data_IF_168774491537
#
_entry.id   IF_168774491537
#
_cell.length_a   1.000
_cell.length_b   1.000
_cell.length_c   1.000
_cell.angle_alpha   90.00
_cell.angle_beta   90.00
_cell.angle_gamma   90.00
#
_symmetry.space_group_name_H-M   'P 1'
#
loop_
_entity.id
_entity.type
_entity.pdbx_description
1 polymer ?
#
# COMPACT_ATOMS: atom_id res chain seq x y z
N UNK A 1 44.13 -21.76 -8.00
CA UNK A 1 44.53 -22.55 -8.41
C UNK A 1 44.89 -23.74 -7.67
N UNK A 2 45.48 -23.74 -6.35
CA UNK A 2 45.52 -24.36 -5.26
C UNK A 2 43.92 -25.22 -4.64
N UNK A 3 43.14 -24.01 -4.53
CA UNK A 3 41.82 -24.15 -4.61
C UNK A 3 40.65 -25.04 -5.08
N UNK A 4 41.47 -25.05 -6.63
CA UNK A 4 40.80 -26.18 -7.21
C UNK A 4 41.58 -27.29 -7.40
N UNK A 5 42.83 -27.53 -6.98
CA UNK A 5 43.41 -28.61 -7.10
C UNK A 5 42.69 -29.51 -5.58
N UNK A 6 42.16 -28.91 -4.54
CA UNK A 6 42.27 -29.24 -3.00
C UNK A 6 40.73 -29.64 -3.35
N UNK A 7 39.86 -28.84 -4.07
CA UNK A 7 38.61 -30.06 -4.49
C UNK A 7 38.63 -30.89 -5.15
N UNK A 8 39.81 -31.57 -5.89
CA UNK A 8 39.96 -32.53 -6.81
C UNK A 8 41.06 -33.74 -6.46
N UNK A 9 41.46 -33.69 -4.73
CA UNK A 9 42.28 -34.48 -4.04
C UNK A 9 43.90 -34.42 -4.60
N UNK A 10 44.01 -33.08 -5.09
CA UNK A 10 45.46 -32.64 -6.04
C UNK A 10 46.49 -31.34 -5.10
N UNK A 11 47.41 -31.54 -5.18
CA UNK A 11 48.29 -30.77 -5.52
C UNK A 11 48.82 -29.60 -6.18
N UNK A 12 49.18 -28.86 -6.77
CA UNK A 12 50.04 -28.07 -7.76
C UNK A 12 51.19 -28.01 -7.25
N UNK A 13 51.91 -28.14 -8.34
CA UNK A 13 53.50 -27.66 -8.51
C UNK A 13 53.86 -27.45 -9.37
N UNK A 14 55.36 -26.52 -9.43
CA UNK A 14 56.01 -26.23 -10.38
C UNK A 14 57.00 -27.17 -11.08
N UNK A 15 56.85 -28.27 -11.87
CA UNK A 15 57.82 -29.43 -11.78
C UNK A 15 59.21 -28.61 -12.37
N UNK A 16 60.35 -29.85 -12.47
CA UNK A 16 62.16 -29.13 -12.71
C UNK A 16 61.72 -28.96 -14.60
N UNK A 17 61.13 -29.18 -15.12
CA UNK A 17 60.69 -28.78 -16.92
C UNK A 17 59.97 -27.34 -16.78
N UNK A 18 60.03 -26.50 -15.63
CA UNK A 18 59.19 -25.22 -15.58
C UNK A 18 57.49 -25.58 -15.92
N UNK A 19 57.23 -26.59 -16.28
CA UNK A 19 55.16 -26.51 -16.37
C UNK A 19 54.87 -26.31 -14.88
N UNK A 20 53.62 -25.94 -14.92
CA UNK A 20 52.52 -26.40 -14.02
C UNK A 20 51.68 -27.65 -13.93
N UNK A 21 52.16 -28.28 -12.75
CA UNK A 21 51.20 -30.24 -12.91
C UNK A 21 50.40 -29.87 -11.82
N UNK A 22 50.11 -30.97 -11.73
CA UNK A 22 48.66 -31.23 -10.77
C UNK A 22 49.06 -32.91 -10.16
N UNK A 23 49.67 -33.63 -8.95
CA UNK A 23 49.56 -34.62 -8.63
C UNK A 23 48.66 -34.41 -7.92
N UNK A 24 47.78 -35.87 -8.22
CA UNK A 24 46.31 -36.56 -7.38
C UNK A 24 47.23 -37.46 -6.79
N UNK A 25 46.52 -37.34 -4.84
CA UNK A 25 47.05 -38.37 -4.30
C UNK A 25 45.21 -39.14 -4.15
N UNK A 26 45.71 -40.75 -3.82
CA UNK A 26 44.80 -41.68 -3.56
C UNK A 26 45.54 -42.16 -2.44
N UNK A 27 44.35 -43.57 -1.65
CA UNK A 27 44.93 -44.31 -0.97
C UNK A 27 45.45 -45.53 -1.58
N UNK A 28 45.62 -45.99 -2.50
CA UNK A 28 46.00 -46.83 -3.29
C UNK A 28 46.69 -45.98 -4.48
N UNK A 29 47.68 -45.05 -4.01
CA UNK A 29 48.84 -44.92 -5.31
C UNK A 29 49.88 -45.72 -5.76
N UNK A 30 50.01 -46.02 -7.03
CA UNK A 30 51.15 -46.70 -7.42
C UNK A 30 52.94 -46.30 -6.79
N UNK A 31 53.30 -47.11 -6.52
CA UNK A 31 54.96 -46.64 -5.80
C UNK A 31 55.90 -46.00 -6.96
N UNK A 32 56.27 -44.89 -7.52
CA UNK A 32 56.53 -44.36 -8.17
C UNK A 32 58.61 -44.41 -7.93
N UNK A 33 58.98 -44.53 -6.49
CA UNK A 33 60.89 -44.84 -7.04
C UNK A 33 60.59 -46.05 -5.43
N UNK A 34 61.38 -46.71 -5.75
CA UNK A 34 61.83 -48.02 -4.83
C UNK A 34 63.44 -47.48 -5.05
N UNK A 35 63.29 -47.48 -3.14
CA UNK A 35 64.91 -47.39 -2.70
C UNK A 35 65.56 -48.05 -1.88
N UNK A 36 66.56 -48.94 -2.76
CA UNK A 36 66.96 -49.71 -1.67
C UNK A 36 68.01 -49.17 -0.39
N UNK A 37 68.65 -50.17 -0.19
CA UNK A 37 70.06 -49.44 1.53
C UNK A 37 71.12 -48.86 0.26
N UNK A 38 71.59 -48.99 -0.64
CA UNK A 38 72.42 -48.18 -1.46
C UNK A 38 71.85 -46.98 -1.78
N UNK A 39 70.83 -46.58 -2.01
CA UNK A 39 70.08 -45.29 -2.38
C UNK A 39 70.25 -43.95 -1.80
N UNK A 40 70.07 -44.13 -0.16
CA UNK A 40 69.82 -43.32 0.96
C UNK A 40 70.91 -43.76 1.90
N UNK A 41 71.38 -42.65 2.64
CA UNK A 41 72.45 -42.29 3.86
C UNK A 41 71.94 -42.65 4.77
N UNK A 42 70.83 -41.82 5.25
CA UNK A 42 69.86 -42.42 6.11
C UNK A 42 68.43 -42.02 6.38
N UNK A 43 68.11 -42.85 6.53
CA UNK A 43 66.25 -43.00 6.98
C UNK A 43 65.95 -42.61 8.23
N UNK A 44 65.44 -41.21 8.75
CA UNK A 44 65.07 -41.13 10.13
C UNK A 44 63.29 -40.92 10.22
N UNK A 45 62.20 -41.93 10.89
CA UNK A 45 60.98 -42.14 11.00
C UNK A 45 61.09 -40.79 12.09
N UNK A 46 60.13 -39.98 11.70
CA UNK A 46 59.68 -38.53 12.43
C UNK A 46 58.11 -38.89 13.16
N UNK A 47 57.55 -39.96 12.50
CA UNK A 47 56.66 -40.55 13.54
C UNK A 47 55.55 -41.30 12.93
N UNK A 48 54.86 -42.32 13.97
CA UNK A 48 53.99 -43.36 13.30
C UNK A 48 53.53 -43.18 11.67
N UNK A 49 52.97 -44.17 11.52
CA UNK A 49 52.07 -43.98 9.69
C UNK A 49 51.16 -43.20 10.08
N UNK A 50 51.06 -42.21 9.56
CA UNK A 50 49.79 -41.18 9.23
C UNK A 50 48.96 -41.54 8.60
N UNK A 51 47.56 -41.81 8.77
CA UNK A 51 46.49 -42.47 7.99
C UNK A 51 45.25 -41.88 8.29
N UNK A 52 44.69 -41.28 7.37
CA UNK A 52 43.66 -40.35 6.93
C UNK A 52 42.15 -41.21 6.68
N UNK A 53 41.36 -41.12 7.51
CA UNK A 53 39.66 -41.45 7.64
C UNK A 53 38.63 -40.57 7.52
N UNK A 54 38.74 -39.54 8.00
CA UNK A 54 37.86 -38.20 7.62
C UNK A 54 38.35 -36.92 7.26
N UNK A 55 37.80 -36.47 6.83
CA UNK A 55 38.26 -35.27 6.03
C UNK A 55 37.11 -33.78 6.17
N UNK A 56 37.69 -33.20 6.42
CA UNK A 56 36.56 -31.33 7.05
C UNK A 56 37.60 -30.76 6.31
N UNK A 57 36.67 -30.07 5.42
CA UNK A 57 36.48 -28.69 4.69
C UNK A 57 35.87 -27.74 5.17
N UNK A 58 36.39 -26.75 5.40
CA UNK A 58 36.29 -25.59 5.94
C UNK A 58 35.87 -24.33 4.53
N UNK A 59 34.30 -23.90 4.21
CA UNK A 59 34.07 -23.39 2.91
C UNK A 59 34.10 -22.04 3.31
N UNK A 60 33.16 -21.27 4.77
CA UNK A 60 33.51 -19.98 4.94
C UNK A 60 33.78 -20.13 6.98
N UNK A 61 34.83 -19.66 6.99
CA UNK A 61 35.21 -19.48 8.73
C UNK A 61 34.00 -18.32 8.66
N UNK A 62 34.05 -17.13 8.28
CA UNK A 62 32.77 -16.34 8.56
C UNK A 62 31.14 -16.49 8.79
N UNK A 63 30.88 -17.67 7.75
CA UNK A 63 29.52 -17.89 7.93
C UNK A 63 29.93 -19.59 8.85
N UNK A 64 30.79 -19.96 9.48
CA UNK A 64 30.85 -21.21 9.59
C UNK A 64 30.33 -22.27 9.32
N UNK A 65 30.53 -22.27 7.77
CA UNK A 65 30.06 -23.69 6.77
C UNK A 65 31.15 -24.37 6.42
N UNK A 66 31.30 -25.60 7.26
CA UNK A 66 32.08 -26.71 7.31
C UNK A 66 31.53 -27.88 6.95
N UNK A 67 32.25 -28.68 5.89
CA UNK A 67 31.60 -30.10 5.37
C UNK A 67 32.48 -30.83 5.73
N UNK A 68 31.87 -32.32 6.18
CA UNK A 68 32.57 -33.14 6.48
C UNK A 68 32.13 -35.03 6.08
N UNK A 69 32.94 -35.21 6.11
CA UNK A 69 33.08 -37.00 5.43
C UNK A 69 33.71 -37.77 6.28
N UNK A 70 33.49 -39.10 6.61
CA UNK A 70 34.26 -40.21 6.83
C UNK A 70 34.33 -40.30 8.75
N UNK A 71 34.25 -41.08 9.25
CA UNK A 71 35.13 -41.10 10.76
C UNK A 71 36.23 -41.09 11.22
N UNK A 72 36.66 -40.35 12.18
CA UNK A 72 38.42 -40.69 12.84
C UNK A 72 38.72 -39.56 13.69
N UNK A 73 39.29 -40.06 14.54
CA UNK A 73 39.96 -38.74 15.61
C UNK A 73 40.50 -37.66 15.45
N UNK A 74 41.14 -36.64 15.71
CA UNK A 74 42.20 -35.80 15.03
C UNK A 74 43.17 -35.92 14.41
N UNK A 75 43.97 -37.23 15.39
CA UNK A 75 44.98 -37.56 14.38
C UNK A 75 45.01 -38.18 13.09
N UNK A 76 43.68 -38.48 12.89
CA UNK A 76 43.18 -39.14 11.34
C UNK A 76 42.04 -38.53 10.21
N UNK A 77 42.09 -37.07 11.02
CA UNK A 77 41.39 -36.13 10.29
C UNK A 77 42.10 -35.21 9.42
N UNK A 78 41.95 -35.07 7.97
CA UNK A 78 42.87 -34.61 7.25
C UNK A 78 41.63 -32.93 6.89
N UNK A 79 41.98 -31.78 7.74
CA UNK A 79 41.54 -30.63 7.57
C UNK A 79 42.23 -29.83 6.75
N UNK A 80 41.21 -28.95 5.80
CA UNK A 80 42.00 -28.17 4.12
C UNK A 80 40.61 -26.96 4.66
N UNK A 81 41.02 -25.48 3.83
CA UNK A 81 40.36 -24.36 3.94
C UNK A 81 40.30 -24.12 2.36
N UNK A 82 38.48 -24.23 1.76
CA UNK A 82 38.64 -23.90 0.47
C UNK A 82 36.53 -23.62 0.05
N UNK A 83 36.40 -22.57 -0.06
CA UNK A 83 35.52 -21.75 -0.34
C UNK A 83 34.74 -22.14 -1.72
N UNK A 84 35.36 -23.03 -2.22
CA UNK A 84 34.64 -23.92 -3.85
C UNK A 84 34.05 -24.80 -3.18
N UNK A 85 34.24 -25.42 -1.52
CA UNK A 85 33.45 -27.04 -1.67
C UNK A 85 32.58 -27.46 -1.58
N UNK A 86 31.78 -28.32 -1.28
CA UNK A 86 30.21 -28.42 -1.34
C UNK A 86 30.45 -30.02 -0.63
N UNK A 87 29.15 -30.20 -0.10
CA UNK A 87 28.87 -31.64 0.56
C UNK A 87 29.44 -32.61 -0.41
N UNK A 88 29.09 -32.79 -1.77
CA UNK A 88 29.64 -33.42 -2.77
C UNK A 88 31.06 -33.55 -2.77
N UNK A 89 31.57 -32.70 -3.20
CA UNK A 89 33.48 -32.23 -3.24
C UNK A 89 33.82 -33.12 -1.96
N UNK A 90 33.13 -33.17 -0.48
CA UNK A 90 33.71 -33.65 0.41
C UNK A 90 33.99 -35.10 0.56
N UNK A 91 32.51 -35.64 0.20
CA UNK A 91 32.37 -37.29 -0.43
C UNK A 91 33.28 -37.10 -1.25
N UNK A 92 33.30 -37.05 -2.45
CA UNK A 92 34.44 -37.74 -3.58
C UNK A 92 35.72 -37.72 -3.08
N UNK A 93 36.24 -36.72 -2.38
CA UNK A 93 37.30 -36.26 -1.71
C UNK A 93 37.91 -37.38 -0.99
N UNK A 94 36.57 -37.80 0.14
CA UNK A 94 36.69 -38.84 1.04
C UNK A 94 36.85 -40.33 0.74
N UNK A 95 36.33 -40.30 -0.75
CA UNK A 95 35.56 -41.62 -1.47
C UNK A 95 37.48 -42.03 -2.07
N UNK A 96 37.92 -40.79 -2.48
CA UNK A 96 39.52 -40.89 -2.98
C UNK A 96 40.96 -40.95 -1.96
N UNK A 97 40.32 -40.06 -0.65
CA UNK A 97 41.43 -40.69 -0.44
C UNK A 97 41.32 -41.33 1.41
N UNK A 98 40.08 -41.85 1.62
CA UNK A 98 39.81 -42.60 2.63
C UNK A 98 40.60 -43.60 3.08
N UNK A 99 41.83 -44.01 3.59
CA UNK A 99 43.00 -45.15 4.07
C UNK A 99 43.71 -44.66 3.22
N UNK A 100 44.34 -43.09 2.98
CA UNK A 100 45.73 -42.84 2.82
C UNK A 100 46.39 -42.69 3.63
N UNK A 101 47.52 -43.63 3.24
CA UNK A 101 48.65 -43.47 4.82
C UNK A 101 50.03 -43.23 4.19
N UNK A 102 50.84 -42.94 4.65
CA UNK A 102 52.10 -42.52 5.07
C UNK A 102 53.25 -42.36 5.68
N UNK A 103 54.55 -42.96 5.79
CA UNK A 103 55.64 -43.03 6.96
C UNK A 103 55.99 -42.10 7.09
N UNK A 104 55.75 -40.77 8.20
CA UNK A 104 56.43 -40.02 8.18
C UNK A 104 57.93 -39.62 8.41
N UNK A 105 58.89 -38.76 7.85
CA UNK A 105 59.89 -39.17 7.47
C UNK A 105 61.12 -37.73 7.05
N UNK A 106 62.69 -38.23 7.24
CA UNK A 106 63.16 -37.34 6.98
C UNK A 106 64.32 -38.43 6.46
N UNK A 107 64.64 -38.20 5.14
CA UNK A 107 66.13 -39.24 4.64
C UNK A 107 66.93 -38.25 3.91
N UNK A 108 67.78 -38.50 4.02
CA UNK A 108 69.19 -37.45 3.23
C UNK A 108 69.57 -39.01 1.74
N UNK A 109 69.17 -38.86 0.58
CA UNK A 109 69.53 -39.60 -0.44
C UNK A 109 70.48 -38.72 -1.03
N UNK A 110 71.08 -40.13 -2.50
CA UNK A 110 71.83 -39.91 -3.32
C UNK A 110 70.27 -38.94 -4.31
N UNK A 111 71.40 -37.87 -5.20
CA UNK A 111 70.49 -37.02 -6.24
C UNK A 111 70.30 -37.71 -7.23
N UNK A 112 68.45 -37.32 -7.06
CA UNK A 112 67.89 -38.60 -8.18
C UNK A 112 66.74 -37.15 -8.58
N UNK A 113 67.06 -36.59 -9.48
CA UNK A 113 66.35 -35.36 -10.16
C UNK A 113 65.31 -36.18 -11.07
N UNK A 114 65.51 -37.28 -11.19
CA UNK A 114 63.86 -37.72 -11.84
C UNK A 114 62.49 -37.26 -10.68
N UNK A 115 62.99 -37.29 -9.64
CA UNK A 115 61.79 -37.68 -8.57
C UNK A 115 61.21 -36.20 -8.29
N UNK A 116 60.24 -36.06 -8.36
CA UNK A 116 59.07 -34.50 -7.95
C UNK A 116 57.99 -34.67 -6.82
N UNK A 117 58.39 -33.44 -6.04
CA UNK A 117 57.31 -33.06 -5.28
C UNK A 117 56.13 -34.13 -5.25
N UNK A 118 55.65 -34.76 -4.69
CA UNK A 118 54.47 -35.49 -4.47
C UNK A 118 54.40 -37.37 -5.18
N UNK A 119 55.57 -37.67 -5.48
CA UNK A 119 56.02 -39.22 -5.90
C UNK A 119 56.06 -39.97 -4.84
N UNK A 120 55.28 -41.41 -5.09
CA UNK A 120 55.47 -41.79 -3.61
C UNK A 120 56.98 -42.74 -3.86
N UNK A 121 57.04 -42.92 -2.13
CA UNK A 121 58.66 -43.95 -3.09
C UNK A 121 58.38 -45.08 -1.96
N UNK A 122 58.88 -46.24 -1.97
CA UNK A 122 59.19 -47.29 -1.25
C UNK A 122 60.94 -47.18 -0.64
N UNK A 123 60.82 -47.70 0.65
CA UNK A 123 62.26 -47.78 1.28
C UNK A 123 62.22 -48.94 1.90
N UNK A 124 63.39 -49.66 1.75
CA UNK A 124 63.78 -50.73 3.08
C UNK A 124 64.65 -50.37 3.38
N UNK A 125 64.38 -50.80 5.04
CA UNK A 125 65.54 -50.60 6.05
C UNK A 125 65.55 -52.28 6.65
N UNK A 126 66.81 -52.37 7.27
CA UNK A 126 66.98 -53.62 8.00
C UNK A 126 66.81 -53.13 9.53
N UNK A 127 65.91 -53.70 9.47
CA UNK A 127 65.73 -53.24 11.29
C UNK A 127 65.93 -55.09 12.15
N UNK A 128 67.16 -54.58 12.91
CA UNK A 128 68.34 -56.07 13.10
C UNK A 128 67.71 -55.03 14.63
N UNK A 129 66.88 -55.49 15.39
CA UNK A 129 66.58 -55.49 16.81
C UNK A 129 67.13 -56.86 17.21
N UNK A 130 68.34 -56.49 18.15
CA UNK A 130 68.80 -57.88 18.99
C UNK A 130 68.14 -58.33 19.55
N UNK A 131 67.65 -59.60 19.80
CA UNK A 131 66.54 -60.55 20.67
C UNK A 131 66.12 -59.96 21.91
N UNK A 132 67.24 -59.17 22.91
CA UNK A 132 66.54 -58.60 23.78
C UNK A 132 65.93 -57.38 24.33
N UNK A 133 65.50 -56.90 22.78
CA UNK A 133 64.54 -55.38 23.00
C UNK A 133 63.42 -55.64 22.37
N UNK A 134 62.75 -57.07 22.55
CA UNK A 134 61.43 -57.09 21.34
C UNK A 134 60.68 -57.06 22.38
N UNK A 135 59.56 -55.84 22.30
CA UNK A 135 58.55 -55.74 23.72
C UNK A 135 57.50 -56.00 22.35
N UNK A 136 57.22 -56.97 21.70
CA UNK A 136 56.00 -57.10 21.03
C UNK A 136 55.48 -58.81 21.14
N UNK A 137 54.24 -58.68 21.16
CA UNK A 137 53.75 -60.25 21.34
C UNK A 137 53.62 -60.40 20.05
N UNK A 138 54.38 -62.09 19.89
CA UNK A 138 54.38 -62.57 18.41
C UNK A 138 53.50 -62.90 17.98
N UNK A 139 51.65 -62.21 18.06
CA UNK A 139 51.05 -62.59 17.25
C UNK A 139 50.46 -61.44 15.60
N UNK A 140 51.91 -60.56 16.44
CA UNK A 140 51.38 -58.98 15.68
C UNK A 140 52.63 -58.91 14.82
N UNK A 141 53.87 -59.78 14.82
CA UNK A 141 55.11 -59.26 14.27
C UNK A 141 55.10 -60.08 13.13
N UNK A 142 54.87 -59.34 11.63
CA UNK A 142 55.37 -59.83 10.13
C UNK A 142 56.76 -59.55 10.00
N UNK A 143 57.19 -60.35 10.00
CA UNK A 143 58.87 -60.29 9.86
C UNK A 143 58.63 -61.25 8.99
N UNK A 144 59.31 -60.34 7.31
CA UNK A 144 59.40 -61.16 6.19
C UNK A 144 60.83 -61.76 6.20
N UNK A 145 60.87 -63.04 5.00
CA UNK A 145 61.45 -63.80 4.82
C UNK A 145 63.13 -63.32 4.79
N UNK A 146 62.67 -61.96 4.32
CA UNK A 146 64.31 -61.26 3.73
C UNK A 146 65.10 -60.12 4.95
N UNK A 147 63.98 -60.41 6.26
CA UNK A 147 64.46 -59.22 7.46
C UNK A 147 64.63 -57.76 6.93
N UNK A 148 64.00 -57.33 6.19
CA UNK A 148 63.86 -56.27 5.38
C UNK A 148 62.39 -55.32 5.75
N UNK A 149 62.09 -54.37 6.27
CA UNK A 149 60.80 -53.78 6.73
C UNK A 149 60.51 -52.77 5.01
N UNK A 150 59.33 -53.00 4.95
CA UNK A 150 59.42 -51.88 3.94
C UNK A 150 58.56 -50.71 4.27
N UNK A 151 58.62 -49.67 3.75
CA UNK A 151 58.21 -48.48 4.34
C UNK A 151 57.62 -47.54 3.08
N UNK A 152 56.37 -47.37 3.31
CA UNK A 152 55.98 -46.39 1.59
C UNK A 152 56.07 -45.05 2.57
N UNK A 153 56.50 -44.19 1.98
CA UNK A 153 56.57 -42.59 2.34
C UNK A 153 56.28 -41.96 1.12
N UNK A 154 55.61 -39.98 0.71
CA UNK A 154 55.57 -39.56 -0.17
C UNK A 154 56.80 -38.29 0.32
N UNK A 155 57.09 -37.82 -0.83
CA UNK A 155 57.60 -36.72 -1.31
C UNK A 155 56.97 -35.60 -0.90
N UNK A 156 56.60 -35.15 0.49
CA UNK A 156 56.59 -33.63 0.29
C UNK A 156 57.51 -32.66 0.24
N UNK A 157 58.37 -32.18 1.10
CA UNK A 157 59.38 -31.37 0.22
C UNK A 157 60.44 -32.05 -0.01
N UNK A 158 61.59 -31.42 -1.03
CA UNK A 158 62.87 -32.18 -1.89
C UNK A 158 63.78 -30.68 -1.63
N UNK A 159 64.71 -30.98 -1.40
CA UNK A 159 65.92 -30.22 -1.47
C UNK A 159 66.79 -30.93 -2.27
N UNK A 160 67.60 -30.28 -3.63
CA UNK A 160 68.94 -31.00 -4.14
C UNK A 160 69.86 -29.86 -4.09
N UNK A 161 71.14 -30.32 -3.63
CA UNK A 161 72.25 -29.56 -3.44
C UNK A 161 73.65 -30.35 -4.03
N UNK A 162 74.36 -29.44 -4.72
CA UNK A 162 75.54 -29.49 -5.36
C UNK A 162 76.97 -29.49 -4.38
N UNK A 163 77.17 -30.42 -4.01
CA UNK A 163 78.42 -30.98 -3.21
C UNK A 163 79.86 -31.67 -3.28
N UNK A 164 80.12 -31.76 -4.56
CA UNK A 164 81.29 -32.50 -4.95
C UNK A 164 80.88 -34.48 -5.55
N UNK A 165 79.26 -33.86 -5.22
CA UNK A 165 78.00 -34.82 -5.85
C UNK A 165 76.79 -34.33 -5.74
N UNK A 166 75.86 -34.72 -6.17
CA UNK A 166 74.33 -34.41 -5.90
C UNK A 166 73.65 -35.14 -4.84
N UNK A 167 73.31 -34.37 -3.76
CA UNK A 167 72.73 -34.62 -2.96
C UNK A 167 71.46 -34.50 -2.84
N UNK A 168 70.05 -35.41 -2.12
CA UNK A 168 68.92 -35.23 -2.41
C UNK A 168 68.86 -34.92 -1.04
N UNK A 169 67.69 -34.37 -0.02
CA UNK A 169 67.00 -34.48 1.34
C UNK A 169 65.12 -34.50 0.83
N UNK A 170 64.61 -35.45 1.40
CA UNK A 170 63.42 -35.48 1.06
C UNK A 170 62.67 -35.60 2.54
N UNK A 171 61.57 -35.04 2.34
CA UNK A 171 60.75 -34.70 3.69
C UNK A 171 59.62 -34.84 3.82
N UNK A 172 58.84 -35.81 4.48
CA UNK A 172 57.27 -36.03 4.99
C UNK A 172 57.24 -35.66 6.30
N UNK A 173 57.19 -34.39 6.36
CA UNK A 173 56.61 -33.69 7.22
C UNK A 173 54.87 -34.38 8.20
N UNK A 174 54.81 -34.47 9.17
CA UNK A 174 53.51 -34.41 9.90
C UNK A 174 53.36 -34.20 11.13
N UNK A 175 51.96 -33.47 11.70
CA UNK A 175 51.72 -33.13 13.42
C UNK A 175 51.96 -34.32 14.09
N UNK A 176 52.66 -33.89 15.21
CA UNK A 176 52.32 -34.73 16.45
C UNK A 176 51.41 -34.84 17.01
N UNK A 177 50.77 -35.92 17.20
CA UNK A 177 49.14 -36.58 18.06
C UNK A 177 49.59 -35.69 19.50
N UNK A 178 50.75 -35.21 20.18
CA UNK A 178 50.87 -35.08 21.65
C UNK A 178 50.91 -33.36 21.56
N UNK A 179 50.92 -32.52 20.70
CA UNK A 179 50.42 -31.50 21.04
C UNK A 179 49.28 -30.97 21.07
N UNK A 180 49.19 -30.44 22.38
CA UNK A 180 47.40 -30.25 22.82
C UNK A 180 47.57 -28.36 22.45
N UNK A 181 45.91 -28.93 21.54
CA UNK A 181 45.39 -27.89 21.01
C UNK A 181 45.22 -26.48 21.16
N UNK A 182 45.53 -26.04 22.53
CA UNK A 182 44.96 -24.65 22.80
C UNK A 182 46.16 -23.77 22.12
N UNK A 183 46.06 -23.46 20.68
CA UNK A 183 46.97 -22.10 20.70
C UNK A 183 45.94 -20.63 20.93
N UNK A 184 46.18 -19.88 22.02
CA UNK A 184 45.54 -18.99 22.67
C UNK A 184 45.38 -18.03 21.97
N UNK A 185 44.22 -17.70 20.93
CA UNK A 185 44.74 -16.78 19.75
C UNK A 185 44.77 -15.05 20.25
N UNK A 186 45.31 -14.47 20.30
CA UNK A 186 45.48 -13.16 20.77
C UNK A 186 44.44 -12.16 20.63
N UNK A 187 44.56 -11.15 21.44
CA UNK A 187 43.16 -10.55 21.64
C UNK A 187 43.16 -9.46 20.38
N UNK A 188 43.93 -9.35 19.90
CA UNK A 188 43.36 -8.48 18.60
C UNK A 188 42.86 -9.57 17.27
N UNK A 189 43.34 -10.85 17.28
CA UNK A 189 42.50 -11.88 16.27
C UNK A 189 41.82 -12.00 16.79
N UNK A 190 41.08 -12.26 18.00
CA UNK A 190 39.91 -12.69 18.54
C UNK A 190 38.89 -11.09 18.63
N UNK A 191 39.22 -10.04 18.29
CA UNK A 191 38.42 -8.85 18.28
C UNK A 191 38.15 -8.75 16.66
N UNK A 192 39.78 -9.14 15.62
CA UNK A 192 39.21 -9.20 14.40
C UNK A 192 38.11 -10.39 13.87
N UNK A 193 38.08 -11.17 14.12
CA UNK A 193 37.50 -12.07 14.14
C UNK A 193 35.73 -12.03 14.36
N UNK A 194 35.84 -11.24 15.62
CA UNK A 194 34.35 -10.87 16.23
C UNK A 194 34.03 -9.29 15.35
N UNK A 195 34.67 -8.73 14.87
CA UNK A 195 34.21 -7.61 13.69
C UNK A 195 33.51 -8.76 12.80
N UNK A 196 34.86 -9.51 12.00
CA UNK A 196 34.34 -9.80 10.55
C UNK A 196 32.67 -10.75 10.89
N UNK A 197 32.56 -11.29 11.70
CA UNK A 197 31.27 -12.12 12.40
C UNK A 197 29.80 -11.09 12.68
N UNK A 198 30.23 -9.81 13.30
CA UNK A 198 29.35 -8.95 13.90
C UNK A 198 28.99 -7.44 12.94
N UNK A 199 30.04 -7.28 11.93
CA UNK A 199 30.05 -5.87 11.52
C UNK A 199 28.80 -6.51 10.19
N UNK A 200 28.01 -5.13 10.01
CA UNK A 200 27.58 -5.30 8.66
C UNK A 200 28.38 -5.10 7.61
N UNK A 201 28.51 -5.50 6.67
CA UNK A 201 29.39 -5.58 5.38
C UNK A 201 29.02 -4.98 4.62
N UNK A 202 29.35 -3.61 3.66
CA UNK A 202 28.89 -3.49 1.92
C UNK A 202 28.68 -4.49 1.12
N UNK A 203 27.73 -4.10 0.71
CA UNK A 203 27.06 -5.27 -0.74
C UNK A 203 26.84 -6.80 0.00
N UNK A 204 27.06 -6.78 0.89
CA UNK A 204 26.69 -8.45 1.59
C UNK A 204 25.06 -8.14 2.15
N UNK A 205 24.32 -9.28 1.16
CA UNK A 205 22.94 -9.35 1.77
C UNK A 205 22.73 -9.86 3.16
N UNK A 206 21.61 -9.39 3.94
CA UNK A 206 21.29 -9.60 5.32
C UNK A 206 19.98 -10.29 5.23
N UNK A 207 19.11 -11.51 4.93
CA UNK A 207 18.06 -11.27 4.69
C UNK A 207 17.08 -10.83 4.06
N UNK A 208 17.55 -9.78 2.47
CA UNK A 208 16.56 -8.82 2.21
C UNK A 208 17.38 -7.55 2.18
N UNK A 209 18.10 -7.32 3.47
CA UNK A 209 18.47 -6.33 3.34
C UNK A 209 19.89 -5.75 3.11
N UNK A 210 20.52 -5.27 2.28
CA UNK A 210 21.64 -4.59 1.97
C UNK A 210 21.80 -3.09 2.17
N UNK A 211 23.19 -3.09 2.40
CA UNK A 211 23.59 -1.54 2.65
C UNK A 211 24.76 -1.42 1.53
N UNK A 212 24.94 0.13 0.73
CA UNK A 212 25.98 0.11 -0.08
C UNK A 212 25.90 1.51 -0.17
N UNK A 213 27.34 2.28 -0.91
CA UNK A 213 27.42 3.58 -1.15
C UNK A 213 26.83 4.40 -1.89
N UNK A 214 26.19 3.37 -2.99
CA UNK A 214 25.54 3.98 -4.17
C UNK A 214 24.09 4.26 -4.18
N UNK A 215 23.05 3.16 -3.37
CA UNK A 215 22.02 2.87 -3.17
C UNK A 215 21.50 3.59 -1.37
N UNK A 216 22.57 3.44 -0.29
CA UNK A 216 21.71 3.45 0.67
C UNK A 216 21.42 2.21 1.30
N UNK A 217 20.15 2.27 2.11
CA UNK A 217 19.32 1.01 2.60
C UNK A 217 18.70 0.24 1.48
N UNK A 218 19.02 -0.53 1.27
CA UNK A 218 18.08 -1.65 0.43
C UNK A 218 17.52 -2.59 0.91
N UNK A 219 16.14 -2.95 1.20
CA UNK A 219 15.34 -3.84 1.47
C UNK A 219 14.51 -4.71 0.16
N UNK A 220 14.87 -5.61 -0.65
CA UNK A 220 14.64 -6.50 -1.41
C UNK A 220 13.88 -7.83 -0.95
N UNK A 221 12.87 -8.56 -1.46
CA UNK A 221 12.23 -9.61 -1.47
C UNK A 221 13.11 -10.76 -2.98
N UNK A 222 13.43 -11.84 -2.52
CA UNK A 222 13.74 -12.60 -3.25
C UNK A 222 13.17 -13.01 -5.04
N UNK A 223 11.67 -12.41 -4.70
CA UNK A 223 11.15 -12.75 -6.15
C UNK A 223 11.26 -11.46 -6.47
N UNK A 224 11.91 -10.41 -6.66
CA UNK A 224 11.93 -9.00 -7.10
C UNK A 224 10.64 -8.57 -7.09
N UNK A 225 9.75 -8.81 -6.45
CA UNK A 225 7.98 -8.54 -6.75
C UNK A 225 7.83 -7.15 -5.38
N UNK A 226 8.96 -6.57 -4.50
CA UNK A 226 9.31 -5.57 -3.96
C UNK A 226 10.37 -5.13 -3.46
N UNK A 227 10.74 -4.32 -3.50
CA UNK A 227 12.23 -3.62 -3.15
C UNK A 227 11.99 -1.86 -2.85
N UNK A 228 12.30 -1.41 -1.54
CA UNK A 228 12.76 -0.06 -0.67
C UNK A 228 13.89 0.18 -1.00
N UNK A 229 13.79 1.55 -0.69
CA UNK A 229 15.43 1.78 -1.24
C UNK A 229 15.30 3.41 -0.56
N UNK A 230 16.14 3.64 0.72
CA UNK A 230 15.79 4.66 1.69
C UNK A 230 18.00 5.35 2.05
N UNK A 231 17.77 6.54 1.17
CA UNK A 231 19.05 7.12 1.03
C UNK A 231 18.24 8.67 1.15
N UNK A 232 19.23 9.75 0.98
CA UNK A 232 19.33 10.91 1.01
C UNK A 232 18.38 11.82 -0.21
N UNK A 233 18.63 10.99 -1.28
CA UNK A 233 18.31 11.23 -2.67
C UNK A 233 16.48 10.38 -2.69
N UNK A 234 16.32 9.79 -2.29
CA UNK A 234 15.46 8.39 -2.49
C UNK A 234 14.82 8.08 -1.28
N UNK A 235 13.24 8.10 -1.02
CA UNK A 235 12.92 7.54 0.03
C UNK A 235 11.60 6.84 -0.73
N UNK A 236 11.63 5.41 -1.48
CA UNK A 236 10.61 4.57 -2.06
C UNK A 236 10.49 3.35 -1.71
N UNK A 237 9.35 2.63 -1.53
CA UNK A 237 8.62 1.76 -2.36
C UNK A 237 8.27 1.02 -3.37
N UNK A 238 9.01 0.15 -3.98
CA UNK A 238 8.68 -0.32 -5.68
C UNK A 238 7.87 -1.50 -5.31
N UNK A 239 6.95 -1.60 -6.46
CA UNK A 239 6.36 -2.92 -7.05
C UNK A 239 6.80 -3.50 -7.82
N UNK A 240 7.55 -4.33 -8.02
CA UNK A 240 8.73 -4.44 -8.98
C UNK A 240 9.20 -3.54 -9.04
N UNK A 241 9.66 -3.15 -10.92
CA UNK A 241 9.94 -1.83 -10.87
C UNK A 241 9.54 -0.66 -10.65
N UNK A 242 8.17 -0.13 -10.84
CA UNK A 242 7.41 0.77 -10.31
C UNK A 242 7.06 1.41 -9.07
N UNK A 243 7.44 2.73 -8.71
CA UNK A 243 7.28 3.21 -7.36
C UNK A 243 6.12 2.90 -6.96
N UNK A 244 5.87 2.52 -6.15
CA UNK A 244 4.13 2.55 -5.10
C UNK A 244 3.73 3.19 -4.45
N UNK A 245 4.80 4.13 -3.38
CA UNK A 245 5.08 5.34 -2.79
C UNK A 245 6.13 5.70 -2.54
N UNK A 246 6.50 6.72 -2.48
CA UNK A 246 7.66 7.44 -2.79
C UNK A 246 7.47 9.13 -2.43
N UNK A 247 8.61 9.60 -1.51
CA UNK A 247 8.60 11.07 -1.33
C UNK A 247 9.25 11.54 -2.71
N UNK A 248 8.29 12.56 -3.41
CA UNK A 248 9.28 13.05 -4.44
C UNK A 248 10.10 14.01 -3.94
N UNK A 249 11.20 14.12 -3.82
CA UNK A 249 11.98 15.53 -3.32
C UNK A 249 12.16 16.90 -4.71
N UNK A 250 11.84 16.80 -5.41
CA UNK A 250 11.99 17.61 -6.39
C UNK A 250 10.36 18.75 -5.94
N UNK A 251 9.31 18.35 -5.91
CA UNK A 251 8.27 19.07 -5.48
C UNK A 251 7.51 18.67 -4.00
N UNK A 252 8.55 18.32 -2.77
CA UNK A 252 8.47 18.08 -1.67
C UNK A 252 6.74 17.39 -1.15
N UNK A 253 6.63 16.28 -1.48
CA UNK A 253 4.92 15.59 -1.85
C UNK A 253 5.55 14.00 -1.78
N UNK A 254 5.05 13.15 -0.51
CA UNK A 254 4.52 12.32 -1.08
C UNK A 254 3.56 11.86 -1.86
N UNK A 255 3.87 11.14 -2.92
CA UNK A 255 3.33 10.48 -3.68
C UNK A 255 2.65 8.67 -3.71
N UNK A 256 1.48 8.76 -4.10
CA UNK A 256 1.27 6.56 -4.07
C UNK A 256 0.56 6.12 -5.11
N UNK A 257 0.85 5.59 -6.03
CA UNK A 257 0.47 4.98 -7.35
C UNK A 257 -0.63 3.95 -6.59
N UNK A 258 -1.41 3.75 -6.44
CA UNK A 258 -2.81 3.26 -6.14
C UNK A 258 -3.81 3.83 -5.25
N UNK A 259 -4.74 2.89 -4.62
CA UNK A 259 -5.60 3.45 -3.66
C UNK A 259 -5.13 3.59 -2.36
N UNK A 260 -5.22 4.22 -1.57
CA UNK A 260 -5.01 4.86 0.08
C UNK A 260 -6.43 4.19 0.85
N UNK A 261 -6.11 2.70 1.19
CA UNK A 261 -7.23 2.41 2.48
C UNK A 261 -6.55 2.76 3.36
N UNK A 262 -7.20 3.74 4.14
CA UNK A 262 -7.41 3.96 5.67
C UNK A 262 -8.76 3.73 6.46
N UNK A 263 -8.32 3.78 7.85
CA UNK A 263 -9.62 3.18 8.63
C UNK A 263 -10.46 5.26 8.81
N UNK A 264 -8.97 5.75 9.29
CA UNK A 264 -9.70 7.25 9.44
C UNK A 264 -8.12 8.38 8.40
N UNK A 265 -7.61 9.60 8.49
CA UNK A 265 -7.57 10.43 8.09
C UNK A 265 -7.90 11.94 7.80
N UNK A 266 -6.59 12.62 8.93
CA UNK A 266 -7.07 14.15 9.08
C UNK A 266 -6.18 14.41 7.90
N UNK A 267 -7.16 15.55 7.10
CA UNK A 267 -5.88 16.35 5.92
C UNK A 267 -6.66 18.01 6.75
N UNK A 268 -5.25 18.67 6.40
CA UNK A 268 -5.12 19.91 6.78
C UNK A 268 -4.97 20.70 5.41
N UNK A 269 -5.53 21.88 5.47
CA UNK A 269 -5.45 22.39 3.88
C UNK A 269 -6.26 21.94 3.01
N UNK A 270 -5.74 22.33 1.02
CA UNK A 270 -6.93 21.63 0.32
C UNK A 270 -7.32 20.20 -0.26
N UNK A 271 -8.46 19.81 0.26
CA UNK A 271 -8.28 18.12 -0.90
C UNK A 271 -8.97 18.64 -1.82
N UNK A 272 -8.18 18.33 -2.88
CA UNK A 272 -8.54 18.48 -4.25
C UNK A 272 -8.59 16.70 -5.02
N UNK A 273 -9.98 16.90 -5.48
CA UNK A 273 -10.50 15.40 -5.64
C UNK A 273 -11.47 15.56 -6.57
N UNK A 274 -11.80 14.63 -7.54
CA UNK A 274 -13.03 14.83 -8.41
C UNK A 274 -14.33 14.49 -8.00
N UNK A 275 -14.39 13.55 -7.03
CA UNK A 275 -15.42 13.05 -6.27
C UNK A 275 -15.23 12.62 -4.93
N UNK A 276 -16.20 13.09 -4.19
CA UNK A 276 -15.70 13.08 -2.14
C UNK A 276 -17.02 12.40 -1.83
N UNK A 277 -17.06 11.50 -1.72
CA UNK A 277 -18.11 10.54 -1.44
C UNK A 277 -17.70 10.37 0.72
N UNK A 278 -18.87 11.49 0.96
CA UNK A 278 -18.68 11.04 2.93
C UNK A 278 -20.08 11.86 3.55
N UNK A 279 -19.96 11.42 4.65
CA UNK A 279 -21.83 11.32 5.32
C UNK A 279 -22.04 12.96 5.82
N UNK A 280 -20.97 13.74 6.21
CA UNK A 280 -21.20 14.95 6.49
C UNK A 280 -19.89 16.04 5.87
N UNK A 281 -20.70 16.91 5.34
CA UNK A 281 -19.61 18.08 4.65
C UNK A 281 -20.19 19.35 5.56
N UNK A 282 -19.04 19.16 6.43
CA UNK A 282 -19.21 20.75 7.27
C UNK A 282 -18.41 22.03 6.34
N UNK A 283 -19.06 23.13 5.52
CA UNK A 283 -18.15 24.33 4.49
C UNK A 283 -19.00 25.29 5.07
N UNK A 284 -18.53 26.17 4.54
CA UNK A 284 -19.12 27.60 4.77
C UNK A 284 -19.52 28.23 3.42
N UNK A 285 -19.34 27.44 2.48
CA UNK A 285 -19.53 27.59 0.69
C UNK A 285 -19.82 25.98 0.28
N UNK A 286 -21.04 25.70 -0.55
CA UNK A 286 -21.04 24.84 -1.35
C UNK A 286 -21.65 25.60 -2.67
N UNK A 287 -20.64 25.12 -3.64
CA UNK A 287 -21.22 25.91 -4.94
C UNK A 287 -20.83 24.40 -5.97
N UNK A 288 -22.10 24.34 -6.49
CA UNK A 288 -22.17 22.72 -7.73
C UNK A 288 -23.41 23.53 -7.59
N UNK A 289 -23.63 22.12 -9.07
CA UNK A 289 -24.58 22.60 -10.41
C UNK A 289 -25.76 22.16 -9.84
N UNK A 290 -25.92 20.90 -9.10
CA UNK A 290 -27.25 20.35 -9.02
C UNK A 290 -26.97 19.82 -7.17
N UNK A 291 -27.94 20.09 -6.39
CA UNK A 291 -28.08 19.94 -4.79
C UNK A 291 -29.10 19.04 -4.70
N UNK A 292 -29.01 17.80 -4.20
CA UNK A 292 -30.37 16.76 -4.40
C UNK A 292 -30.47 16.69 -2.65
N UNK A 293 -31.49 16.93 -1.98
CA UNK A 293 -31.55 16.41 -0.35
C UNK A 293 -33.20 16.41 -0.38
N UNK A 294 -33.31 15.20 0.67
CA UNK A 294 -34.53 15.05 1.44
C UNK A 294 -34.93 16.56 2.23
N UNK A 295 -34.46 17.15 2.46
CA UNK A 295 -34.63 18.47 3.36
C UNK A 295 -33.23 19.31 2.97
N UNK A 296 -33.17 20.77 2.71
CA UNK A 296 -32.76 21.59 2.54
C UNK A 296 -33.03 22.73 3.08
N UNK A 297 -31.99 23.51 4.09
CA UNK A 297 -32.36 24.52 5.23
C UNK A 297 -31.19 25.04 5.53
N UNK A 298 -31.56 26.66 5.90
CA UNK A 298 -30.42 27.64 6.38
C UNK A 298 -30.56 27.40 8.03
N UNK A 299 -32.02 27.08 8.53
CA UNK A 299 -31.23 26.66 10.19
C UNK A 299 -32.41 25.73 10.52
N UNK A 300 -31.31 24.80 11.59
CA UNK A 300 -32.51 24.26 12.08
C UNK A 300 -33.88 24.35 12.63
N UNK A 301 -34.09 25.97 12.93
CA UNK A 301 -35.18 26.70 14.13
C UNK A 301 -35.16 27.93 13.76
N UNK A 302 -36.51 28.51 13.75
CA UNK A 302 -36.40 30.08 13.93
C UNK A 302 -36.58 30.52 12.38
N UNK A 303 -35.75 31.76 11.69
CA UNK A 303 -36.01 32.45 10.65
C UNK A 303 -34.89 31.59 10.00
N UNK A 304 -35.89 30.69 8.93
CA UNK A 304 -34.74 29.48 7.81
C UNK A 304 -35.69 29.45 6.20
N UNK A 305 -35.14 29.51 5.53
CA UNK A 305 -35.77 28.66 4.15
C UNK A 305 -35.39 26.96 4.48
N UNK A 306 -36.55 26.68 3.89
CA UNK A 306 -36.93 25.24 4.20
C UNK A 306 -37.19 24.68 2.75
N UNK A 307 -36.42 23.84 2.23
CA UNK A 307 -37.46 22.86 0.94
C UNK A 307 -37.35 21.18 1.43
N UNK A 308 -38.32 20.48 0.89
CA UNK A 308 -38.47 19.01 1.67
C UNK A 308 -39.35 18.40 0.36
N UNK A 309 -38.36 17.60 0.23
CA UNK A 309 -39.41 16.37 -0.59
C UNK A 309 -40.51 15.63 0.04
N UNK A 310 -40.66 15.68 1.36
CA UNK A 310 -41.84 15.07 1.75
C UNK A 310 -43.36 15.77 2.57
N UNK A 311 -42.65 17.25 2.96
CA UNK A 311 -43.47 17.99 3.57
C UNK A 311 -43.98 18.91 2.40
N UNK A 312 -43.04 20.23 2.38
CA UNK A 312 -43.48 21.19 1.64
C UNK A 312 -42.76 21.67 0.81
N UNK A 313 -42.70 22.12 -0.89
CA UNK A 313 -41.99 22.45 -1.73
C UNK A 313 -40.78 23.31 -1.38
N UNK A 314 -41.28 24.54 -0.65
CA UNK A 314 -40.17 25.35 -0.09
C UNK A 314 -41.27 26.07 0.96
N UNK A 315 -41.00 26.72 2.22
CA UNK A 315 -41.30 27.32 3.11
C UNK A 315 -40.06 28.63 3.54
N UNK A 316 -40.80 29.72 4.21
CA UNK A 316 -40.26 30.68 4.44
C UNK A 316 -40.39 30.79 5.90
N UNK A 317 -39.74 30.67 7.13
CA UNK A 317 -40.44 30.69 8.20
C UNK A 317 -39.60 32.13 8.89
N UNK A 318 -40.39 32.43 9.16
CA UNK A 318 -39.60 33.64 10.69
C UNK A 318 -39.67 32.81 12.00
N UNK A 319 -40.75 31.55 12.24
CA UNK A 319 -40.40 31.16 13.06
C UNK A 319 -41.95 30.29 12.88
N UNK A 320 -42.34 29.13 14.14
CA UNK A 320 -43.48 28.21 13.32
C UNK A 320 -44.80 28.65 13.51
N UNK A 321 -44.95 29.84 13.75
CA UNK A 321 -46.77 30.26 13.91
C UNK A 321 -46.85 31.87 13.09
N UNK A 322 -45.37 32.05 12.50
CA UNK A 322 -45.23 33.01 11.15
C UNK A 322 -44.71 32.35 9.90
N UNK A 323 -45.21 32.09 8.92
CA UNK A 323 -44.73 31.59 7.67
C UNK A 323 -45.49 31.77 6.25
N UNK A 324 -44.67 31.40 5.40
CA UNK A 324 -44.94 31.33 4.20
C UNK A 324 -44.59 30.07 3.38
N UNK A 325 -45.70 29.24 2.81
CA UNK A 325 -45.53 27.76 2.32
C UNK A 325 -45.76 27.74 0.99
N UNK A 326 -44.82 27.37 0.29
CA UNK A 326 -45.29 26.48 -1.36
C UNK A 326 -45.97 25.18 -1.21
N UNK A 327 -47.03 24.60 -1.07
CA UNK A 327 -47.41 23.75 -1.01
C UNK A 327 -48.35 22.79 -1.98
N UNK A 328 -48.16 21.98 -2.30
CA UNK A 328 -49.71 21.28 -3.31
C UNK A 328 -50.90 21.43 -2.88
N UNK A 329 -51.47 21.72 -3.34
CA UNK A 329 -52.73 22.36 -2.78
C UNK A 329 -54.06 21.68 -3.94
N UNK A 330 -55.16 20.86 -3.00
CA UNK A 330 -56.56 20.19 -3.42
C UNK A 330 -56.10 20.00 -5.55
N UNK A 331 -55.39 19.17 -5.27
CA UNK A 331 -55.83 18.03 -6.56
C UNK A 331 -54.99 18.82 -7.67
N UNK A 332 -53.48 19.28 -7.43
CA UNK A 332 -51.99 19.05 -8.57
C UNK A 332 -51.54 20.29 -8.77
N UNK A 333 -51.77 21.24 -8.31
CA UNK A 333 -50.55 22.52 -8.25
C UNK A 333 -49.98 23.12 -7.21
N UNK A 334 -48.86 23.77 -7.04
CA UNK A 334 -48.26 24.83 -5.99
C UNK A 334 -49.16 25.76 -6.11
N UNK A 335 -49.76 25.73 -4.57
CA UNK A 335 -49.88 27.52 -4.30
C UNK A 335 -49.43 27.75 -2.61
N UNK A 336 -49.40 29.16 -2.87
CA UNK A 336 -48.73 29.67 -1.61
C UNK A 336 -49.66 29.94 -0.51
N UNK A 337 -49.64 29.50 0.60
CA UNK A 337 -50.10 29.88 1.76
C UNK A 337 -49.56 31.15 2.47
N UNK A 338 -50.42 31.65 3.55
CA UNK A 338 -50.22 32.34 4.65
C UNK A 338 -50.18 31.68 5.56
N UNK A 339 -49.61 31.60 6.84
CA UNK A 339 -49.80 31.03 8.15
C UNK A 339 -49.75 31.95 9.56
N UNK A 340 -50.77 32.35 10.14
CA UNK A 340 -50.54 33.41 11.72
C UNK A 340 -50.99 32.61 12.35
N UNK A 341 -49.95 32.67 13.36
CA UNK A 341 -50.27 31.96 14.93
C UNK A 341 -50.75 30.08 14.38
N UNK A 342 -49.65 29.19 13.57
CA UNK A 342 -49.73 28.54 13.21
C UNK A 342 -51.29 28.00 12.02
N UNK A 343 -51.68 28.74 11.96
CA UNK A 343 -53.18 29.06 11.24
C UNK A 343 -53.44 29.57 9.73
N UNK A 344 -53.78 28.46 8.67
CA UNK A 344 -53.69 29.38 7.41
C UNK A 344 -54.69 30.71 7.36
N UNK A 345 -54.35 31.56 7.23
CA UNK A 345 -54.96 33.43 7.09
C UNK A 345 -55.48 33.13 5.27
N UNK A 346 -54.80 32.65 4.48
CA UNK A 346 -54.88 32.86 3.42
C UNK A 346 -54.24 32.14 2.33
N UNK A 347 -54.55 32.11 0.92
CA UNK A 347 -53.74 31.13 0.01
C UNK A 347 -53.95 32.15 -1.32
N UNK A 348 -53.06 31.98 -2.50
CA UNK A 348 -53.35 31.91 -3.88
C UNK A 348 -52.79 30.85 -4.61
N UNK A 349 -53.77 30.33 -5.10
CA UNK A 349 -53.24 29.07 -5.85
C UNK A 349 -54.02 29.08 -7.72
N UNK A 350 -54.10 28.24 -8.28
CA UNK A 350 -54.36 28.18 -9.34
C UNK A 350 -55.72 26.61 -9.42
N UNK A 351 -56.29 26.69 -9.53
CA UNK A 351 -57.52 25.60 -10.19
C UNK A 351 -57.81 25.55 -11.58
N UNK A 352 -58.38 24.76 -11.85
CA UNK A 352 -58.77 24.24 -13.40
C UNK A 352 -60.05 25.70 -13.83
N UNK A 353 -60.22 26.08 -13.29
CA UNK A 353 -61.45 27.39 -13.13
C UNK A 353 -60.75 28.72 -13.05
N UNK A 354 -59.49 28.69 -12.63
CA UNK A 354 -58.15 30.09 -13.12
C UNK A 354 -57.64 30.27 -11.65
N UNK A 355 -57.32 31.69 -11.41
CA UNK A 355 -56.66 31.92 -10.07
C UNK A 355 -57.54 32.27 -8.97
N UNK A 356 -57.00 31.53 -8.00
CA UNK A 356 -57.93 32.11 -6.29
C UNK A 356 -57.12 32.62 -5.69
N UNK A 357 -57.23 33.37 -5.30
CA UNK A 357 -57.07 34.44 -3.74
C UNK A 357 -58.18 34.42 -2.90
N UNK A 358 -57.71 33.08 -1.67
CA UNK A 358 -58.49 33.18 -0.49
C UNK A 358 -58.44 33.71 0.39
N UNK A 359 -58.79 34.21 1.42
CA UNK A 359 -58.44 34.91 2.72
C UNK A 359 -60.03 35.27 3.26
N UNK A 360 -59.78 34.83 4.52
CA UNK A 360 -61.12 35.23 5.62
C UNK A 360 -61.21 36.21 5.39
N UNK A 361 -61.05 37.61 5.53
CA UNK A 361 -60.62 39.15 5.02
C UNK A 361 -59.68 39.34 3.75
N UNK A 362 -60.60 39.53 3.23
CA UNK A 362 -59.31 40.37 1.58
C UNK A 362 -59.32 41.88 1.79
N UNK A 363 -58.47 42.62 2.00
CA UNK A 363 -58.44 43.99 1.95
C UNK A 363 -57.31 44.36 0.80
N UNK A 364 -57.94 45.03 -0.11
CA UNK A 364 -56.82 45.65 -1.59
C UNK A 364 -56.75 47.06 -0.95
N UNK A 365 -55.65 47.34 -0.81
CA UNK A 365 -55.26 48.98 -0.26
C UNK A 365 -54.51 49.00 -1.91
N UNK A 366 -55.11 49.39 -2.42
CA UNK A 366 -54.73 50.13 -3.85
C UNK A 366 -55.34 51.75 -4.26
N UNK A 367 -54.46 52.32 -4.73
CA UNK A 367 -54.53 54.05 -5.35
C UNK A 367 -55.47 53.85 -6.94
N UNK A 368 -56.13 52.48 -7.19
CA UNK A 368 -57.45 52.56 -7.94
C UNK A 368 -57.60 51.04 -8.34
N UNK A 369 -58.82 50.54 -8.24
CA UNK A 369 -58.72 49.03 -8.57
C UNK A 369 -59.90 49.27 -9.70
N UNK A 370 -59.36 48.42 -10.49
CA UNK A 370 -60.14 47.86 -11.60
C UNK A 370 -60.68 46.74 -11.61
N UNK A 371 -61.89 46.14 -11.75
CA UNK A 371 -62.39 44.94 -11.73
C UNK A 371 -63.25 44.67 -13.16
N UNK A 372 -62.26 43.77 -14.48
CA UNK A 372 -63.06 43.84 -15.41
C UNK A 372 -63.80 42.61 -15.50
N UNK A 373 -64.91 42.99 -16.16
CA UNK A 373 -66.33 42.00 -16.01
C UNK A 373 -67.76 43.23 -16.35
N UNK A 374 -68.54 42.25 -16.45
CA UNK A 374 -70.08 42.69 -16.17
C UNK A 374 -70.17 42.99 -14.84
N UNK A 375 -71.15 43.48 -14.36
CA UNK A 375 -72.24 43.42 -12.86
C UNK A 375 -72.51 42.22 -12.53
N UNK A 376 -73.02 41.19 -13.74
CA UNK A 376 -73.55 39.98 -13.47
C UNK A 376 -72.57 38.92 -13.29
N UNK A 377 -71.29 39.13 -13.65
CA UNK A 377 -69.97 38.70 -13.04
C UNK A 377 -69.33 38.92 -11.33
N UNK A 378 -69.86 39.88 -10.95
CA UNK A 378 -69.45 40.31 -9.71
C UNK A 378 -70.77 39.57 -8.77
N UNK A 379 -70.07 38.72 -8.19
CA UNK A 379 -71.04 37.94 -6.88
C UNK A 379 -71.01 38.54 -5.34
N UNK A 380 -71.78 38.30 -4.54
CA UNK A 380 -72.18 38.71 -3.69
C UNK A 380 -72.57 37.88 -3.14
N UNK A 381 -72.54 37.17 -1.84
CA UNK A 381 -73.07 35.73 -1.03
C UNK A 381 -74.43 36.15 -2.12
N UNK A 382 -74.51 34.56 -2.66
CA UNK A 382 -75.83 33.86 -2.89
C UNK A 382 -76.38 34.97 -4.25
N UNK A 383 -76.15 35.83 -4.63
CA UNK A 383 -76.72 36.45 -6.03
C UNK A 383 -75.25 36.99 -6.88
N UNK A 384 -76.19 37.87 -7.84
CA UNK A 384 -75.21 38.48 -8.62
C UNK A 384 -75.34 39.87 -8.10
N UNK A 385 -73.98 41.04 -8.14
CA UNK A 385 -74.26 42.38 -7.70
C UNK A 385 -75.34 43.07 -8.28
N UNK A 386 -75.24 42.66 -9.62
CA UNK A 386 -76.38 43.15 -10.76
C UNK A 386 -77.88 43.03 -10.21
N UNK A 387 -78.17 41.69 -9.67
CA UNK A 387 -79.65 41.33 -8.54
C UNK A 387 -79.60 42.12 -8.14
N UNK A 388 -78.56 42.32 -6.62
CA UNK A 388 -79.09 42.87 -5.43
C UNK A 388 -78.86 44.49 -5.69
N UNK A 389 -78.44 45.28 -7.08
CA UNK A 389 -78.78 46.43 -7.11
C UNK A 389 -79.97 46.40 -7.60
N UNK A 390 -80.85 45.66 -8.69
CA UNK A 390 -81.96 45.78 -9.41
C UNK A 390 -83.20 45.68 -8.08
N UNK A 391 -82.76 44.57 -6.89
CA UNK A 391 -83.64 44.51 -5.63
C UNK A 391 -83.63 45.87 -5.05
N UNK A 392 -82.72 46.52 -4.95
CA UNK A 392 -82.91 47.89 -4.23
C UNK A 392 -83.29 49.31 -5.14
N UNK A 393 -83.34 49.16 -6.43
CA UNK A 393 -83.98 50.11 -7.38
C UNK A 393 -85.45 49.74 -7.14
N UNK A 394 -86.03 50.50 -6.60
CA UNK A 394 -87.61 50.99 -6.34
C UNK A 394 -88.12 51.62 -7.53
N UNK A 395 -87.95 50.64 -8.65
CA UNK A 395 -88.03 51.01 -9.97
C UNK A 395 -89.78 51.23 -10.13
N UNK A 396 -90.63 50.40 -9.16
CA UNK A 396 -91.97 50.61 -9.08
C UNK A 396 -92.67 52.32 -8.60
N UNK A 397 -91.57 52.45 -7.28
CA UNK A 397 -91.59 53.82 -7.02
C UNK A 397 -91.87 54.98 -8.01
N UNK A 398 -90.37 54.80 -8.75
CA UNK A 398 -90.21 55.80 -9.64
C UNK A 398 -91.25 55.69 -10.75
N UNK A 399 -91.44 54.74 -11.18
CA UNK A 399 -92.44 54.68 -12.59
C UNK A 399 -93.52 55.22 -11.89
N UNK A 400 -94.04 55.22 -10.75
CA UNK A 400 -95.63 55.96 -10.40
C UNK A 400 -95.40 56.94 -9.93
N UNK A 401 -93.94 57.63 -9.52
CA UNK A 401 -94.25 59.13 -9.80
C UNK A 401 -94.18 59.68 -10.95
N UNK A 402 -93.35 59.07 -12.00
CA UNK A 402 -93.04 59.35 -12.99
C UNK A 402 -94.76 59.81 -13.96
N UNK A 403 -95.30 58.59 -13.52
CA UNK A 403 -96.76 58.78 -13.83
C UNK A 403 -97.61 59.26 -13.73
N UNK A 404 -97.62 59.42 -11.90
CA UNK A 404 -97.93 60.77 -11.45
C UNK A 404 -97.94 62.15 -11.75
N UNK A 405 -96.91 62.41 -12.34
CA UNK A 405 -95.68 63.34 -12.86
C UNK A 405 -96.86 63.77 -14.01
N UNK A 406 -97.34 62.29 -14.74
CA UNK A 406 -97.68 62.71 -16.32
C UNK A 406 -99.08 63.56 -16.01
N UNK A 407 -99.67 62.82 -15.44
CA UNK A 407 -101.14 62.64 -15.24
C UNK A 407 -101.37 64.31 -14.12
N UNK A 408 -100.68 64.60 -13.33
CA UNK A 408 -100.80 66.08 -12.28
C UNK A 408 -99.97 67.31 -13.47
N UNK A 409 -99.58 66.58 -14.06
CA UNK A 409 -98.27 67.92 -15.30
C UNK A 409 -99.73 69.16 -15.35
N UNK A 410 -99.44 70.47 -15.33
CA UNK A 410 -99.95 71.20 -14.94
C UNK A 410 -100.53 72.15 -15.48
N UNK A 411 -100.40 71.22 -16.70
CA UNK A 411 -101.38 71.84 -18.26
C UNK A 411 -102.92 72.10 -18.21
N UNK A 412 -103.09 72.64 -18.62
CA UNK A 412 -104.80 73.09 -18.58
C UNK A 412 -105.21 72.67 -20.00
N UNK A 413 -106.21 71.43 -19.88
CA UNK A 413 -106.25 70.67 -21.16
C UNK A 413 -107.59 71.32 -21.73
N UNK A 414 -108.66 71.50 -20.47
CA UNK A 414 -110.21 71.90 -21.00
C UNK A 414 -110.35 73.01 -20.30
N UNK A 415 -111.61 73.91 -20.02
CA UNK A 415 -111.69 74.90 -18.99
C UNK A 415 -113.37 74.60 -19.28
N UNK A 416 -114.16 74.88 -18.14
CA UNK A 416 -116.11 74.94 -18.03
C UNK A 416 -116.39 75.73 -17.61
N UNK A 417 -117.46 76.95 -17.80
CA UNK A 417 -117.71 77.90 -17.32
C UNK A 417 -119.29 77.62 -16.70
N UNK A 418 -119.67 77.45 -15.05
CA UNK A 418 -120.71 77.31 -14.70
C UNK A 418 -121.33 78.68 -14.22
N UNK A 419 -122.62 78.82 -15.20
CA UNK A 419 -122.87 80.06 -15.12
C UNK A 419 -124.21 80.20 -13.97
N UNK A 420 -124.79 79.09 -13.22
CA UNK A 420 -125.20 79.63 -11.94
C UNK A 420 -123.99 79.64 -10.77
N UNK A 421 -122.89 79.42 -10.78
CA UNK A 421 -121.95 79.56 -9.96
C UNK A 421 -120.39 80.71 -10.07
N UNK A 422 -120.95 80.79 -11.30
CA UNK A 422 -119.87 81.95 -12.32
C UNK A 422 -117.96 81.29 -11.68
N UNK A 423 -118.05 79.98 -11.85
CA UNK A 423 -116.95 79.62 -11.78
C UNK A 423 -116.39 78.79 -12.76
N UNK A 424 -115.34 79.13 -13.35
CA UNK A 424 -114.87 79.44 -14.62
C UNK A 424 -113.22 77.79 -13.77
N UNK A 425 -113.88 76.41 -13.99
CA UNK A 425 -113.24 75.38 -14.01
C UNK A 425 -112.21 75.18 -15.13
N UNK A 426 -110.82 74.91 -14.82
CA UNK A 426 -109.47 74.41 -15.50
C UNK A 426 -109.17 72.88 -15.44
N UNK A 427 -109.66 71.98 -16.15
CA UNK A 427 -109.08 71.08 -15.90
C UNK A 427 -108.20 70.03 -16.37
N UNK A 428 -107.33 69.08 -16.08
CA UNK A 428 -106.36 68.51 -16.57
C UNK A 428 -106.93 67.30 -17.67
N UNK A 429 -105.59 66.66 -18.40
CA UNK A 429 -105.95 65.40 -19.22
C UNK A 429 -106.91 64.29 -19.22
N UNK A 430 -106.58 64.41 -17.64
CA UNK A 430 -107.60 63.52 -16.71
C UNK A 430 -109.11 63.49 -16.55
N UNK A 431 -109.55 65.21 -16.34
CA UNK A 431 -110.45 65.47 -16.41
C UNK A 431 -110.73 66.02 -15.04
N UNK A 432 -109.30 65.96 -14.17
CA UNK A 432 -109.51 66.70 -12.81
C UNK A 432 -109.66 67.47 -12.64
N UNK A 433 -109.92 68.55 -12.05
CA UNK A 433 -109.96 70.32 -12.04
C UNK A 433 -108.58 70.55 -11.00
N UNK A 434 -107.99 72.01 -12.12
CA UNK A 434 -106.70 71.88 -11.48
C UNK A 434 -106.50 73.17 -10.64
N UNK A 435 -107.97 74.11 -11.18
CA UNK A 435 -108.04 74.94 -10.69
C UNK A 435 -110.13 75.51 -10.27
N UNK A 436 -110.55 76.14 -10.02
CA UNK A 436 -111.64 77.00 -9.68
C UNK A 436 -111.51 78.55 -9.30
N UNK A 437 -111.74 79.35 -10.63
CA UNK A 437 -111.54 80.52 -10.13
C UNK A 437 -113.29 81.37 -10.51
N UNK A 438 -113.62 81.52 -9.33
CA UNK A 438 -114.84 82.87 -9.15
C UNK A 438 -114.58 84.05 -10.39
N UNK A 439 -115.43 84.13 -11.24
CA UNK A 439 -115.38 85.33 -12.09
C UNK A 439 -116.34 86.48 -11.30
N UNK A 440 -115.89 87.31 -10.81
CA UNK A 440 -116.32 88.50 -10.14
C UNK A 440 -117.67 89.31 -11.45
N UNK A 441 -118.25 90.00 -10.62
CA UNK A 441 -119.98 90.26 -11.23
C UNK A 441 -119.31 91.16 -12.50
#
# INVERSE_FOLDING_TARGET
MANIAGCNAASVFVSLDGKIKFKRFAAAAPIDFDMTSRDYIRAKLTNPIKTYTRIVVTASTEDDIAYAAGAGDEGKTLRLDNPFATQQIVNDLHAQLNGFAYQPLEMDTRGFPQLEPGDSIEFVRNEGTTWAQMTSQWANTNVPWDGMVHYRSIILHQTLSFKGGLKMSIQAPSKSEQQSEFVTKGPLTQQVESIDKTAVKQGKSYYGVTTSKEEGLVIDRDDGKAKAVFNADELTFYKGSSKALWFDVANDKYKFSGTLEGVDGVFKGTIQAGTIIGGTINGSSITGGTITGSLIRTSSDGTRIELSATNNLLTAYYNSNYYISINPLYGGGPGIQFFNNGNNVGNIYMSSNGLWIGADNLFLSVGSTTIQGGWSQLKIPNQTLQAALDSKADVSALNSKADQSYVVARDVYSASFDSSTRNLKLYNSSGATLVTVNIPS
#
